data_IF_298098169958
#
_entry.id   IF_298098169958
#
_cell.length_a   1.000
_cell.length_b   1.000
_cell.length_c   1.000
_cell.angle_alpha   90.00
_cell.angle_beta   90.00
_cell.angle_gamma   90.00
#
_symmetry.space_group_name_H-M   'P 1'
#
loop_
_entity.id
_entity.type
_entity.pdbx_description
1 polymer ?
#
# COMPACT_ATOMS: atom_id res chain seq x y z
N UNK A 1 12.97 -4.10 5.10
CA UNK A 1 13.11 -4.20 3.88
C UNK A 1 12.15 -4.98 3.42
N UNK A 2 11.13 -4.17 2.30
CA UNK A 2 9.60 -4.83 1.81
C UNK A 2 10.83 -5.19 -0.13
N UNK A 3 9.86 -6.50 -0.83
CA UNK A 3 10.15 -7.08 -1.99
C UNK A 3 9.86 -5.84 -2.63
N UNK A 4 8.49 -5.10 -2.30
CA UNK A 4 8.18 -4.21 -3.43
C UNK A 4 7.41 -3.24 -2.11
N UNK A 5 7.39 -1.80 -2.78
CA UNK A 5 7.13 -0.88 -2.65
C UNK A 5 6.23 0.03 -3.16
N UNK A 6 5.35 0.25 -3.50
CA UNK A 6 4.47 1.47 -4.28
C UNK A 6 4.48 2.23 -3.57
N UNK A 7 5.11 3.58 -3.95
CA UNK A 7 4.84 4.37 -3.21
C UNK A 7 3.79 5.74 -4.11
N UNK A 8 3.48 6.62 -3.13
CA UNK A 8 2.14 7.57 -3.14
C UNK A 8 1.54 7.43 -4.41
N UNK A 9 0.91 6.43 -4.10
CA UNK A 9 -0.54 5.66 -5.01
C UNK A 9 -1.45 6.12 -4.40
N UNK A 10 -3.13 5.95 -5.16
CA UNK A 10 -4.42 5.80 -4.89
C UNK A 10 -4.91 4.81 -4.57
N UNK A 11 -5.23 4.71 -3.23
CA UNK A 11 -5.86 3.12 -2.98
C UNK A 11 -6.69 2.64 -3.04
N UNK A 12 -7.82 1.63 -3.68
CA UNK A 12 -9.13 1.51 -3.54
C UNK A 12 -8.96 -0.51 -3.43
N UNK A 13 -9.49 -0.24 -2.12
CA UNK A 13 -9.31 -1.47 -1.09
C UNK A 13 -10.15 -2.73 -1.37
N UNK A 14 -11.18 -1.97 -2.17
CA UNK A 14 -12.32 -2.87 -2.50
C UNK A 14 -13.50 -3.46 -1.17
N UNK A 15 -13.13 -2.50 -0.29
CA UNK A 15 -14.32 -2.64 0.78
C UNK A 15 -15.55 -1.65 0.31
N UNK A 16 -15.53 -0.92 -0.67
CA UNK A 16 -16.66 0.33 -0.90
C UNK A 16 -16.35 1.82 -0.27
N UNK A 17 -15.41 1.42 0.83
CA UNK A 17 -14.98 3.35 0.90
C UNK A 17 -14.55 3.90 -0.37
N UNK A 18 -14.11 5.24 0.21
CA UNK A 18 -13.81 6.41 -0.43
C UNK A 18 -12.30 5.95 -0.91
N UNK A 19 -11.59 6.24 -1.80
CA UNK A 19 -10.43 5.67 -2.45
C UNK A 19 -9.21 7.15 -1.81
N UNK A 20 -8.19 6.52 -1.17
CA UNK A 20 -7.29 7.48 -0.40
C UNK A 20 -5.64 7.14 -0.61
N UNK A 21 -5.24 8.02 -0.70
CA UNK A 21 -3.52 8.34 -0.57
C UNK A 21 -2.66 7.44 0.06
N UNK A 22 -2.03 6.33 -0.56
CA UNK A 22 -0.92 5.36 0.41
C UNK A 22 0.04 5.23 -0.32
N UNK A 23 1.01 4.84 0.69
CA UNK A 23 2.10 3.42 -0.10
C UNK A 23 1.67 1.82 0.14
N UNK A 24 2.12 1.18 -0.75
CA UNK A 24 1.60 -0.44 -0.22
C UNK A 24 3.10 -1.33 0.06
N UNK A 25 2.92 -1.92 1.11
CA UNK A 25 4.49 -2.59 0.99
C UNK A 25 3.72 -4.25 0.73
N UNK A 26 5.12 -4.86 0.10
CA UNK A 26 5.12 -6.26 -0.19
C UNK A 26 6.09 -7.27 0.04
N UNK A 27 5.24 -8.14 0.76
CA UNK A 27 6.74 -9.22 1.21
C UNK A 27 5.92 -10.26 1.09
N UNK A 28 7.23 -11.51 0.05
CA UNK A 28 6.61 -13.14 0.04
C UNK A 28 5.06 -12.77 -0.99
N UNK A 29 4.91 -12.05 -1.60
CA UNK A 29 3.93 -11.99 -2.30
C UNK A 29 2.31 -11.34 -1.76
N UNK A 30 2.85 -11.16 -0.70
CA UNK A 30 1.82 -10.65 0.18
C UNK A 30 1.55 -9.47 0.93
N UNK A 31 0.35 -8.80 1.07
CA UNK A 31 0.35 -6.98 1.63
C UNK A 31 0.45 -7.22 3.05
N UNK A 32 1.88 -5.89 3.50
CA UNK A 32 2.68 -6.09 4.89
C UNK A 32 1.87 -4.71 5.53
N UNK A 33 1.47 -3.84 4.46
CA UNK A 33 1.43 -2.40 5.26
C UNK A 33 1.02 -2.01 4.00
N UNK A 34 -0.10 -1.15 4.68
CA UNK A 34 -0.75 0.50 4.13
C UNK A 34 -0.66 1.81 4.25
N UNK A 35 -0.25 2.27 4.42
CA UNK A 35 -0.20 3.58 4.75
C UNK A 35 1.06 4.85 4.59
N UNK A 36 1.51 5.45 5.24
CA UNK A 36 2.91 6.65 4.79
C UNK A 36 4.01 5.38 5.34
N UNK A 37 4.04 5.48 4.58
CA UNK A 37 5.88 4.33 4.44
C UNK A 37 6.80 3.98 3.80
N UNK A 38 6.65 5.45 3.21
CA UNK A 38 8.46 5.79 2.30
C UNK A 38 8.44 6.98 3.55
N UNK A 39 9.86 7.08 3.67
CA UNK A 39 10.57 7.64 5.01
C UNK A 39 11.04 8.99 3.63
#
# INVERSE_FOLDING_TARGET
>A
MFDTLITNGTVVDGSGSQRFQADVAITDGRIVGIGDLAD
#
